data_IF_245632071878
#
_entry.id   IF_245632071878
#
_cell.length_a   1.000
_cell.length_b   1.000
_cell.length_c   1.000
_cell.angle_alpha   90.00
_cell.angle_beta   90.00
_cell.angle_gamma   90.00
#
_symmetry.space_group_name_H-M   'P 1'
#
loop_
_entity.id
_entity.type
_entity.pdbx_description
1 polymer ?
#
# COMPACT_ATOMS: atom_id res chain seq x y z
N UNK A 1 11.97 -27.26 17.27
CA UNK A 1 13.44 -26.43 17.80
C UNK A 1 14.80 -26.26 17.00
N UNK A 2 15.18 -25.49 16.18
CA UNK A 2 16.24 -25.23 16.08
C UNK A 2 17.31 -25.09 17.19
N UNK A 3 18.30 -26.03 17.09
CA UNK A 3 19.45 -26.21 18.77
C UNK A 3 20.06 -24.19 18.51
N UNK A 4 19.77 -23.83 19.56
CA UNK A 4 20.35 -22.96 20.22
C UNK A 4 22.00 -23.37 20.51
N UNK A 5 22.68 -22.57 19.65
CA UNK A 5 23.84 -22.79 19.85
C UNK A 5 24.69 -22.28 21.32
N UNK A 6 25.22 -22.86 22.08
CA UNK A 6 25.53 -22.81 23.59
C UNK A 6 26.26 -21.67 23.95
N UNK A 7 26.99 -20.68 22.87
CA UNK A 7 27.73 -19.96 23.15
C UNK A 7 27.37 -18.98 21.86
N UNK A 8 26.23 -18.22 21.86
CA UNK A 8 25.53 -17.21 21.25
C UNK A 8 26.41 -15.79 22.11
N UNK A 9 27.66 -15.68 21.25
CA UNK A 9 28.54 -14.44 22.30
C UNK A 9 27.66 -12.93 21.09
N UNK A 10 26.76 -13.15 20.25
CA UNK A 10 26.08 -11.83 19.23
C UNK A 10 24.75 -11.77 20.32
N UNK A 11 25.00 -11.12 21.31
CA UNK A 11 23.63 -11.16 22.30
C UNK A 11 23.15 -9.87 21.68
N UNK A 12 21.58 -10.02 21.43
CA UNK A 12 21.17 -9.15 20.93
C UNK A 12 21.37 -8.13 22.05
N UNK A 13 21.39 -6.60 21.57
CA UNK A 13 22.06 -5.92 22.43
C UNK A 13 20.37 -5.12 22.95
N UNK A 14 18.92 -5.35 22.78
CA UNK A 14 17.84 -5.47 23.56
C UNK A 14 17.71 -6.94 23.45
N UNK A 15 17.21 -6.91 24.90
CA UNK A 15 16.04 -8.57 25.45
C UNK A 15 15.20 -8.56 24.62
N UNK A 16 14.09 -9.25 24.89
CA UNK A 16 12.61 -9.40 24.52
C UNK A 16 11.96 -8.46 24.81
N UNK A 17 11.78 -7.82 26.11
CA UNK A 17 11.41 -7.21 26.81
C UNK A 17 11.16 -5.92 26.29
N UNK A 18 12.39 -5.52 26.04
CA UNK A 18 12.45 -4.32 25.26
C UNK A 18 12.05 -4.41 24.03
N UNK A 19 12.55 -5.03 23.38
CA UNK A 19 12.03 -5.30 21.85
C UNK A 19 10.33 -5.13 21.86
N UNK A 20 9.52 -5.58 22.55
CA UNK A 20 8.11 -5.59 23.27
C UNK A 20 7.85 -4.31 23.74
N UNK A 21 8.34 -3.55 24.82
CA UNK A 21 8.30 -2.08 24.98
C UNK A 21 8.61 -1.29 23.77
N UNK A 22 9.41 -1.46 23.01
CA UNK A 22 9.39 -0.46 21.90
C UNK A 22 8.71 -0.22 20.67
N UNK A 23 8.23 -1.99 20.29
CA UNK A 23 6.81 -1.95 19.39
C UNK A 23 5.89 -1.86 20.19
N UNK A 24 5.73 -1.42 20.96
CA UNK A 24 4.41 -0.91 21.65
C UNK A 24 4.59 0.47 21.49
N UNK A 25 5.54 1.02 22.07
CA UNK A 25 5.60 2.68 21.83
C UNK A 25 5.38 3.10 20.50
N UNK A 26 6.36 2.86 19.64
CA UNK A 26 6.50 3.31 18.20
C UNK A 26 5.05 2.75 17.65
N UNK A 27 4.35 1.72 17.85
CA UNK A 27 3.72 1.21 16.90
C UNK A 27 4.22 0.84 15.91
N UNK A 28 5.01 0.53 15.40
CA UNK A 28 5.83 -0.17 14.30
C UNK A 28 5.91 -1.36 14.35
N UNK A 29 5.88 -2.54 13.44
CA UNK A 29 5.87 -4.01 13.03
C UNK A 29 4.75 -4.55 13.82
N UNK A 30 5.14 -5.93 13.93
CA UNK A 30 4.22 -6.97 13.52
C UNK A 30 3.40 -6.90 15.37
N UNK A 31 2.20 -6.39 15.80
CA UNK A 31 1.92 -6.27 16.93
C UNK A 31 0.89 -7.47 16.94
N UNK A 32 0.93 -8.34 18.01
CA UNK A 32 -0.21 -9.83 18.41
C UNK A 32 -1.15 -9.20 19.05
N UNK A 33 -2.70 -8.72 18.81
CA UNK A 33 -3.46 -8.16 20.02
C UNK A 33 -4.58 -8.70 20.07
N UNK A 34 -5.49 -8.95 20.76
CA UNK A 34 -6.83 -9.47 20.53
C UNK A 34 -7.54 -8.34 20.36
N UNK A 35 -8.56 -8.10 18.82
CA UNK A 35 -8.96 -7.04 18.92
C UNK A 35 -10.73 -7.25 19.32
N UNK A 36 -11.07 -6.26 19.77
CA UNK A 36 -12.61 -6.18 19.99
C UNK A 36 -13.47 -5.61 19.18
N UNK A 37 -14.74 -6.03 19.40
CA UNK A 37 -16.28 -6.48 18.35
C UNK A 37 -15.80 -5.23 17.64
N UNK A 38 -15.33 -3.92 18.18
CA UNK A 38 -15.96 -2.58 17.31
C UNK A 38 -14.79 -2.79 16.35
N UNK A 39 -13.60 -3.50 16.39
CA UNK A 39 -12.80 -3.76 15.41
C UNK A 39 -13.33 -4.15 14.07
N UNK A 40 -14.62 -4.93 14.23
CA UNK A 40 -15.14 -6.05 13.18
C UNK A 40 -16.68 -5.08 12.89
N UNK A 41 -16.70 -4.72 11.24
CA UNK A 41 -17.71 -4.12 10.69
C UNK A 41 -18.95 -4.73 11.01
N UNK A 42 -20.15 -4.29 11.31
CA UNK A 42 -21.23 -4.47 11.40
C UNK A 42 -21.78 -5.12 10.36
N UNK A 43 -22.89 -6.00 9.83
CA UNK A 43 -23.32 -6.58 9.02
C UNK A 43 -24.22 -5.74 7.93
N UNK A 44 -25.05 -4.61 8.90
CA UNK A 44 -25.77 -3.93 8.40
C UNK A 44 -25.27 -2.44 7.60
N UNK A 45 -23.77 -2.69 7.96
CA UNK A 45 -22.79 -1.06 8.11
C UNK A 45 -22.46 -1.24 6.42
N UNK A 46 -22.28 -0.28 5.66
CA UNK A 46 -21.92 0.59 4.18
C UNK A 46 -19.90 -0.15 4.65
N UNK A 47 -19.38 -0.87 3.73
CA UNK A 47 -17.64 -0.77 3.43
C UNK A 47 -17.04 0.46 3.26
N UNK A 48 -18.04 1.43 2.80
CA UNK A 48 -17.03 3.01 2.40
C UNK A 48 -17.47 3.53 3.40
N UNK A 49 -18.64 3.76 3.95
CA UNK A 49 -18.66 4.93 5.23
C UNK A 49 -18.69 4.06 6.55
N UNK A 50 -18.78 3.28 6.81
CA UNK A 50 -19.12 2.46 7.85
C UNK A 50 -20.24 2.68 8.78
N UNK A 51 -21.12 3.54 8.14
CA UNK A 51 -22.35 3.59 8.86
C UNK A 51 -23.40 2.83 8.41
N UNK A 52 -24.35 2.42 9.43
CA UNK A 52 -25.77 1.77 8.53
C UNK A 52 -26.39 2.13 7.99
N UNK A 53 -26.51 1.40 6.57
CA UNK A 53 -27.20 1.31 5.36
C UNK A 53 -28.12 2.10 5.75
N UNK A 54 -29.25 3.11 4.90
CA UNK A 54 -30.04 3.35 4.29
C UNK A 54 -30.73 3.12 3.14
N UNK A 55 -29.93 2.48 1.73
CA UNK A 55 -30.46 2.58 1.02
C UNK A 55 -29.52 1.29 0.25
N UNK A 56 -29.69 0.03 0.85
CA UNK A 56 -28.72 -0.64 0.57
C UNK A 56 -28.32 -1.42 -0.74
N UNK A 57 -27.23 -1.51 -1.19
CA UNK A 57 -26.85 -2.17 -3.04
C UNK A 57 -25.31 -3.18 -2.67
N UNK A 58 -25.78 -4.43 -3.65
CA UNK A 58 -25.05 -5.26 -3.08
C UNK A 58 -24.27 -5.37 -4.61
N UNK A 59 -23.13 -5.56 -4.66
CA UNK A 59 -22.14 -5.90 -5.47
C UNK A 59 -22.25 -7.51 -5.51
N UNK A 60 -22.17 -8.43 -6.81
CA UNK A 60 -21.98 -9.30 -7.01
C UNK A 60 -21.29 -10.57 -6.19
N UNK A 61 -19.85 -9.68 -5.92
CA UNK A 61 -19.14 -10.32 -5.03
C UNK A 61 -19.64 -10.50 -3.42
N UNK A 62 -20.63 -9.93 -3.04
CA UNK A 62 -21.03 -9.82 -1.86
C UNK A 62 -20.85 -8.88 -0.95
N UNK A 63 -20.63 -7.12 -1.45
CA UNK A 63 -20.06 -6.42 -0.65
C UNK A 63 -21.25 -5.39 -0.14
N UNK A 64 -21.63 -4.92 0.87
CA UNK A 64 -22.78 -4.48 1.43
C UNK A 64 -22.46 -2.82 0.98
N UNK A 65 -23.02 -1.59 -0.04
CA UNK A 65 -22.87 -0.62 0.02
C UNK A 65 -23.83 0.33 0.43
N UNK A 66 -24.22 1.81 1.19
CA UNK A 66 -24.80 2.71 0.52
C UNK A 66 -24.95 3.46 -0.96
N UNK A 67 -26.07 3.30 -1.74
CA UNK A 67 -26.40 3.89 -3.23
C UNK A 67 -25.68 4.70 -3.41
N UNK A 68 -25.62 5.96 -2.32
CA UNK A 68 -25.11 7.50 -2.81
C UNK A 68 -23.60 7.29 -2.57
N UNK A 69 -22.92 6.76 -1.15
CA UNK A 69 -21.63 6.59 -1.41
C UNK A 69 -20.38 5.78 -1.88
N UNK A 70 -21.41 4.94 -3.18
CA UNK A 70 -20.41 4.11 -4.06
C UNK A 70 -20.68 4.88 -5.36
N UNK A 71 -21.71 5.56 -5.49
CA UNK A 71 -21.96 6.18 -6.87
C UNK A 71 -21.06 7.54 -6.72
N UNK A 72 -20.96 7.78 -5.53
CA UNK A 72 -20.48 9.14 -5.28
C UNK A 72 -18.35 8.86 -5.60
N UNK A 73 -18.08 7.59 -4.97
CA UNK A 73 -16.90 6.86 -5.20
C UNK A 73 -16.41 6.58 -6.62
N UNK A 74 -17.15 5.81 -7.38
CA UNK A 74 -16.96 5.28 -8.35
C UNK A 74 -17.11 6.92 -9.71
N UNK A 75 -17.59 7.52 -9.35
CA UNK A 75 -17.55 8.89 -10.07
C UNK A 75 -15.96 9.82 -9.92
N UNK A 76 -15.96 9.76 -8.53
CA UNK A 76 -14.35 10.71 -8.45
C UNK A 76 -13.35 9.56 -8.64
N UNK A 77 -13.49 8.35 -8.54
CA UNK A 77 -12.03 7.61 -8.72
C UNK A 77 -12.19 7.56 -10.10
N UNK A 78 -12.94 7.27 -10.87
CA UNK A 78 -12.85 7.34 -12.35
C UNK A 78 -12.31 8.97 -12.68
N UNK A 79 -12.60 9.64 -12.46
CA UNK A 79 -12.02 10.85 -12.58
C UNK A 79 -10.47 11.27 -12.18
N UNK A 80 -10.22 10.69 -11.16
CA UNK A 80 -8.98 10.76 -10.48
C UNK A 80 -8.36 9.98 -11.74
N UNK A 81 -8.76 8.53 -11.71
CA UNK A 81 -7.64 7.55 -12.76
C UNK A 81 -7.68 8.46 -14.15
N UNK A 82 -8.47 8.57 -14.71
CA UNK A 82 -8.13 9.52 -15.92
C UNK A 82 -7.31 9.88 -15.78
N UNK A 83 -7.05 11.00 -14.49
CA UNK A 83 -6.01 12.19 -14.60
C UNK A 83 -4.67 11.80 -14.29
N UNK A 84 -4.59 10.77 -13.27
CA UNK A 84 -3.22 10.12 -13.17
C UNK A 84 -2.73 9.10 -14.51
N UNK A 85 -3.75 8.32 -14.97
CA UNK A 85 -3.01 8.11 -16.58
C UNK A 85 -2.81 8.84 -17.70
N UNK A 86 -3.45 10.45 -17.77
CA UNK A 86 -2.83 11.27 -18.54
C UNK A 86 -1.39 11.64 -18.00
N UNK A 87 -1.08 11.77 -16.71
CA UNK A 87 0.27 11.96 -16.32
C UNK A 87 1.44 10.63 -16.24
N UNK A 88 0.79 9.67 -16.28
CA UNK A 88 1.59 8.44 -16.61
C UNK A 88 2.26 8.41 -18.36
N UNK A 89 1.18 8.52 -18.64
CA UNK A 89 1.33 8.68 -20.53
C UNK A 89 2.36 9.60 -20.49
N UNK A 90 2.30 11.05 -19.94
CA UNK A 90 3.09 12.37 -20.41
C UNK A 90 4.68 12.04 -19.91
N UNK A 91 4.43 11.20 -18.83
CA UNK A 91 6.35 10.49 -18.38
C UNK A 91 6.75 9.63 -18.94
N UNK A 92 5.65 8.65 -19.51
CA UNK A 92 6.21 7.69 -20.64
C UNK A 92 6.94 8.24 -21.40
N UNK A 93 6.35 9.23 -22.22
CA UNK A 93 6.66 9.74 -23.10
C UNK A 93 8.25 10.58 -23.34
N UNK A 94 8.18 11.33 -22.20
CA UNK A 94 9.23 12.35 -22.15
C UNK A 94 10.32 11.12 -21.49
N UNK A 95 10.08 9.72 -20.71
CA UNK A 95 11.05 9.00 -20.78
C UNK A 95 11.58 8.50 -22.15
N UNK A 96 10.92 8.15 -22.74
CA UNK A 96 11.69 7.54 -24.09
C UNK A 96 12.02 8.89 -25.00
N UNK A 97 11.83 10.01 -24.98
CA UNK A 97 11.88 11.18 -25.94
C UNK A 97 13.67 11.09 -24.90
N UNK A 98 14.27 11.09 -24.27
CA UNK A 98 15.25 10.98 -22.99
C UNK A 98 16.03 9.64 -23.06
N UNK A 99 15.60 8.72 -23.68
CA UNK A 99 16.30 7.45 -24.29
C UNK A 99 16.77 7.54 -25.60
N UNK A 100 16.32 8.58 -26.15
CA UNK A 100 16.41 8.93 -28.00
C UNK A 100 17.68 9.95 -28.48
N UNK A 101 18.04 10.45 -27.26
CA UNK A 101 19.13 11.68 -27.66
C UNK A 101 20.57 11.33 -27.42
N UNK A 102 21.37 11.93 -28.52
CA UNK A 102 22.36 11.06 -28.99
C UNK A 102 22.97 10.01 -29.52
N UNK A 103 23.05 9.03 -29.80
CA UNK A 103 24.06 8.12 -30.20
C UNK A 103 25.22 8.11 -31.16
N UNK A 104 25.48 9.12 -31.22
CA UNK A 104 26.47 9.82 -32.47
C UNK A 104 27.21 10.90 -31.39
N UNK A 105 28.65 10.23 -31.14
CA UNK A 105 30.00 10.76 -31.00
C UNK A 105 30.96 10.13 -30.41
N UNK A 106 31.05 8.48 -30.55
CA UNK A 106 32.68 8.32 -30.14
C UNK A 106 33.26 7.31 -31.22
N UNK A 107 33.80 7.29 -32.44
CA UNK A 107 34.38 7.07 -33.66
C UNK A 107 34.74 8.02 -34.41
N UNK A 108 36.14 9.32 -33.64
CA UNK A 108 37.13 9.15 -34.18
C UNK A 108 38.77 8.74 -33.83
N UNK A 109 39.07 8.09 -34.56
CA UNK A 109 39.97 7.43 -34.40
C UNK A 109 40.94 7.76 -33.60
N UNK A 110 41.43 6.54 -32.85
CA UNK A 110 42.74 6.57 -32.23
C UNK A 110 43.74 5.85 -33.17
N UNK A 111 44.26 6.33 -34.11
CA UNK A 111 45.37 6.36 -34.84
C UNK A 111 46.52 6.79 -34.53
N UNK A 112 48.14 6.55 -34.32
CA UNK A 112 48.99 7.01 -33.62
C UNK A 112 49.68 7.05 -32.78
#
# INVERSE_FOLDING_TARGET
>A
MTRHARNCTAGAVYTYHEKQKDTQTCGYGTQKMRLGKDAVKDFDCCCLSLQPCRNPVVTPDGYLYDKESILEYIVRHKAENARLLKEYHAQQTRQAGSLEGPAESKNKGFSF
#
